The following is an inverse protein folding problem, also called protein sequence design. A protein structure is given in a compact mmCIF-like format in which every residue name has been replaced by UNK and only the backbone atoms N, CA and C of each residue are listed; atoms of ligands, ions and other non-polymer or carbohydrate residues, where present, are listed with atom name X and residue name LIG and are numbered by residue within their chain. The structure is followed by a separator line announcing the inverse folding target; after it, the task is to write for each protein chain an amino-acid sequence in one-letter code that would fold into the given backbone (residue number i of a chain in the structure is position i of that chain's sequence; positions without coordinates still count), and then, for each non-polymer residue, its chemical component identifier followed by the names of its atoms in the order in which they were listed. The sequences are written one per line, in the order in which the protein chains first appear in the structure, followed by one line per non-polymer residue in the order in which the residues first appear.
data_IF_415142500347
#
_entry.id   IF_415142500347
#
_cell.length_a   1.000
_cell.length_b   1.000
_cell.length_c   1.000
_cell.angle_alpha   90.00
_cell.angle_beta   90.00
_cell.angle_gamma   90.00
#
_symmetry.space_group_name_H-M   'P 1'
#
loop_
_entity.id
_entity.type
_entity.pdbx_description
1 polymer ?
#
# COMPACT_ATOMS: atom_id res chain seq x y z
N UNK A 1 79.03 54.30 3.75
CA UNK A 1 78.05 53.23 4.27
C UNK A 1 77.17 53.51 3.72
N UNK A 2 76.60 52.44 3.29
CA UNK A 2 75.02 51.83 2.55
C UNK A 2 74.34 51.09 3.59
N UNK A 3 73.46 51.12 4.02
CA UNK A 3 71.72 50.74 4.53
C UNK A 3 71.40 49.96 3.24
N UNK A 4 71.12 49.06 3.61
CA UNK A 4 70.68 48.25 2.52
C UNK A 4 68.74 47.75 3.03
N UNK A 5 67.99 48.39 2.36
CA UNK A 5 66.57 47.75 3.18
C UNK A 5 65.87 46.48 2.58
N UNK A 6 66.13 45.40 3.20
CA UNK A 6 65.19 44.29 2.46
C UNK A 6 63.43 44.57 2.75
N UNK A 7 62.66 44.67 1.65
CA UNK A 7 61.61 44.74 1.71
C UNK A 7 60.76 42.98 1.60
N UNK A 8 59.94 42.99 3.04
CA UNK A 8 59.58 41.46 2.88
C UNK A 8 58.49 41.63 2.25
N UNK A 9 58.50 40.83 1.57
CA UNK A 9 56.25 40.52 0.53
C UNK A 9 55.80 39.41 1.27
N UNK A 10 55.16 39.78 1.97
CA UNK A 10 53.77 39.03 2.40
C UNK A 10 53.30 38.77 1.67
N UNK A 11 53.25 37.15 0.84
CA UNK A 11 51.81 36.62 0.05
C UNK A 11 51.15 36.38 0.75
N UNK A 12 50.51 36.81 0.73
CA UNK A 12 48.67 36.13 1.43
C UNK A 12 48.18 35.42 0.65
N UNK A 13 47.99 33.97 0.21
CA UNK A 13 47.31 32.98 -0.20
C UNK A 13 46.17 32.84 0.67
N UNK A 14 45.09 33.66 -0.21
CA UNK A 14 43.68 33.41 0.37
C UNK A 14 43.19 32.22 -0.30
N UNK A 15 42.75 30.99 0.81
CA UNK A 15 42.34 29.65 0.18
C UNK A 15 40.80 30.09 0.08
N UNK A 16 40.36 30.68 -1.31
CA UNK A 16 38.87 30.13 -1.55
C UNK A 16 38.74 28.79 -1.26
N UNK A 17 38.01 28.58 -0.14
CA UNK A 17 37.07 27.20 -0.06
C UNK A 17 35.72 27.20 -1.10
N UNK A 18 35.52 26.54 -2.50
CA UNK A 18 34.43 26.85 -2.89
C UNK A 18 33.34 25.48 -2.39
N UNK A 19 32.95 26.25 -0.84
CA UNK A 19 32.21 25.39 -0.51
C UNK A 19 30.64 24.80 -2.13
N UNK A 20 31.20 23.45 -2.41
CA UNK A 20 30.27 23.26 -3.43
C UNK A 20 28.96 22.65 -2.77
N UNK A 21 28.40 23.79 -2.68
CA UNK A 21 26.68 23.24 -2.32
C UNK A 21 26.15 22.84 -3.22
N UNK A 22 26.26 21.43 -3.10
CA UNK A 22 25.01 20.80 -4.48
C UNK A 22 24.11 21.40 -4.16
N UNK A 23 23.45 21.74 -5.22
CA UNK A 23 22.29 21.93 -4.87
C UNK A 23 21.11 20.96 -5.62
N UNK A 24 20.97 20.28 -4.31
CA UNK A 24 19.86 19.47 -4.43
C UNK A 24 18.87 19.77 -5.46
N UNK A 25 18.61 19.52 -6.83
CA UNK A 25 17.58 19.76 -7.59
C UNK A 25 16.18 19.31 -6.59
N UNK A 26 15.29 20.34 -6.56
CA UNK A 26 13.82 19.94 -5.80
C UNK A 26 13.60 18.51 -6.38
N UNK A 27 12.80 17.23 -5.43
CA UNK A 27 12.25 16.48 -6.10
C UNK A 27 10.97 16.49 -6.48
N UNK A 28 10.76 16.43 -7.61
CA UNK A 28 9.56 16.90 -8.76
C UNK A 28 8.87 16.05 -9.02
N UNK A 29 7.54 15.14 -8.59
CA UNK A 29 6.57 13.86 -8.56
C UNK A 29 5.65 14.66 -8.87
N UNK A 30 4.73 14.28 -10.40
CA UNK A 30 3.49 14.80 -10.34
C UNK A 30 2.34 14.00 -9.58
N UNK A 31 2.88 12.91 -9.02
CA UNK A 31 1.82 12.57 -8.18
C UNK A 31 1.80 12.64 -6.64
N UNK A 32 2.69 13.63 -6.73
CA UNK A 32 2.68 14.51 -4.99
C UNK A 32 2.15 15.92 -5.74
N UNK A 33 1.96 16.65 -6.34
CA UNK A 33 0.93 18.02 -5.85
C UNK A 33 0.24 17.94 -5.93
N UNK A 34 -0.09 19.36 -5.24
CA UNK A 34 -1.43 19.58 -5.14
C UNK A 34 -2.38 19.76 -6.51
N UNK A 35 -3.65 19.01 -6.25
CA UNK A 35 -4.31 18.82 -7.56
C UNK A 35 -5.19 20.46 -7.62
N UNK A 36 -5.65 20.64 -8.28
CA UNK A 36 -5.72 22.09 -9.32
C UNK A 36 -6.98 21.92 -9.65
N UNK A 37 -7.91 22.65 -9.92
CA UNK A 37 -9.31 23.02 -10.49
C UNK A 37 -10.46 22.66 -9.47
N UNK A 38 -11.70 22.91 -10.46
CA UNK A 38 -13.33 22.64 -9.67
C UNK A 38 -13.31 21.35 -8.69
N UNK A 39 -14.14 21.54 -7.14
CA UNK A 39 -14.32 20.36 -6.15
C UNK A 39 -13.16 20.16 -5.80
N UNK A 40 -12.09 20.75 -5.36
CA UNK A 40 -10.42 20.59 -4.65
C UNK A 40 -9.72 20.10 -5.22
N UNK A 41 -9.71 20.11 -6.85
CA UNK A 41 -8.94 19.47 -7.82
C UNK A 41 -9.12 18.26 -7.94
N UNK A 42 -8.63 17.31 -8.90
CA UNK A 42 -8.68 16.52 -9.23
C UNK A 42 -7.11 15.70 -9.56
N UNK A 43 -7.07 14.22 -9.42
CA UNK A 43 -5.49 13.37 -9.87
C UNK A 43 -5.69 13.72 -11.03
N UNK A 44 -4.17 14.22 -11.71
CA UNK A 44 -3.91 14.04 -12.86
C UNK A 44 -3.77 12.57 -13.79
N UNK A 45 -4.92 12.30 -13.80
CA UNK A 45 -4.80 10.55 -13.87
C UNK A 45 -3.74 10.81 -15.91
N UNK A 46 -4.03 11.55 -16.43
CA UNK A 46 -3.23 11.88 -17.69
C UNK A 46 -2.35 11.95 -18.01
N UNK A 47 -0.86 12.08 -17.17
CA UNK A 47 -0.03 11.91 -16.34
C UNK A 47 0.65 11.31 -15.78
N UNK A 48 -0.25 10.16 -14.93
CA UNK A 48 0.63 9.41 -14.54
C UNK A 48 1.09 8.50 -15.20
N UNK A 49 2.27 8.07 -14.46
CA UNK A 49 3.49 7.21 -15.18
C UNK A 49 3.85 6.07 -13.85
N UNK A 50 3.89 4.74 -14.43
CA UNK A 50 4.24 3.60 -13.28
C UNK A 50 6.00 4.02 -12.88
N UNK A 51 6.24 4.44 -13.23
CA UNK A 51 8.15 4.94 -13.22
C UNK A 51 7.98 5.67 -12.19
N UNK A 52 6.45 6.88 -11.93
CA UNK A 52 6.71 7.71 -10.95
C UNK A 52 5.76 7.37 -9.65
N UNK A 53 5.68 6.03 -9.61
CA UNK A 53 4.19 5.26 -8.34
C UNK A 53 5.76 5.54 -7.38
N UNK A 54 6.85 4.55 -7.38
CA UNK A 54 7.64 4.06 -6.82
C UNK A 54 8.72 5.06 -5.83
N UNK A 55 8.86 6.16 -6.51
CA UNK A 55 10.12 7.74 -5.94
C UNK A 55 8.67 8.64 -5.25
N UNK A 56 7.40 8.82 -5.77
CA UNK A 56 6.72 9.09 -5.23
C UNK A 56 6.37 9.08 -4.32
N UNK A 57 6.06 7.45 -3.69
CA UNK A 57 5.43 6.59 -2.50
C UNK A 57 6.66 6.87 -1.77
N UNK A 58 7.90 6.71 -1.87
CA UNK A 58 9.11 6.44 -0.87
C UNK A 58 9.37 8.04 -0.61
N UNK A 59 9.05 8.91 -1.31
CA UNK A 59 9.11 10.40 -0.74
C UNK A 59 7.97 10.51 0.07
N UNK A 60 6.84 10.39 -0.10
CA UNK A 60 5.58 10.57 0.48
C UNK A 60 5.72 9.75 1.84
N UNK A 61 5.98 8.58 2.12
CA UNK A 61 6.35 7.87 3.35
C UNK A 61 7.19 8.81 4.25
N UNK A 62 8.66 9.55 3.19
CA UNK A 62 9.45 10.25 4.33
C UNK A 62 8.93 11.63 4.76
N UNK A 63 8.09 11.97 4.24
CA UNK A 63 7.28 13.24 4.69
C UNK A 63 6.52 13.41 5.68
N UNK A 64 5.57 11.96 5.75
CA UNK A 64 4.98 11.42 6.47
C UNK A 64 5.18 11.47 8.27
N UNK A 65 6.44 10.68 7.83
CA UNK A 65 7.58 10.41 9.15
C UNK A 65 7.73 11.45 9.81
N UNK A 66 8.74 12.54 8.73
CA UNK A 66 8.39 13.59 9.46
C UNK A 66 7.36 14.58 10.42
N UNK A 67 6.36 14.31 9.46
CA UNK A 67 4.83 15.03 10.60
C UNK A 67 4.95 14.27 11.80
N UNK A 68 4.91 12.93 11.06
CA UNK A 68 4.63 12.33 13.09
C UNK A 68 5.98 12.44 14.02
N UNK A 69 7.13 12.56 13.74
CA UNK A 69 8.31 12.99 14.70
C UNK A 69 7.67 14.23 14.73
N UNK A 70 7.60 15.59 14.24
CA UNK A 70 7.41 16.63 14.57
C UNK A 70 6.11 16.37 15.73
N UNK A 71 5.10 15.75 15.60
CA UNK A 71 3.94 15.25 16.53
C UNK A 71 4.59 14.98 18.18
N UNK A 72 5.47 13.86 17.63
CA UNK A 72 5.74 13.11 18.88
C UNK A 72 7.08 13.96 19.65
N UNK A 73 7.64 14.54 19.20
CA UNK A 73 8.94 15.56 19.96
C UNK A 73 8.47 17.11 20.35
N UNK A 74 7.01 16.91 20.17
CA UNK A 74 6.18 18.06 20.80
C UNK A 74 6.53 18.41 21.93
N UNK A 75 7.10 19.48 22.77
CA UNK A 75 7.45 19.53 24.09
C UNK A 75 6.29 20.21 24.71
N UNK A 76 5.04 20.81 24.16
CA UNK A 76 3.79 20.89 25.11
C UNK A 76 3.29 19.64 25.43
N UNK A 77 2.32 19.98 26.56
CA UNK A 77 1.55 18.95 27.41
C UNK A 77 0.67 18.44 26.43
N UNK A 78 0.94 17.01 26.08
CA UNK A 78 -0.48 16.28 24.65
C UNK A 78 -1.56 17.10 25.08
N UNK A 79 -2.15 17.18 24.04
CA UNK A 79 -3.88 17.70 23.63
C UNK A 79 -4.45 16.84 22.91
N UNK A 80 -5.94 16.93 22.59
CA UNK A 80 -6.19 15.80 21.50
C UNK A 80 -5.67 16.94 20.01
N UNK A 81 -5.78 18.22 20.38
CA UNK A 81 -6.15 19.22 19.16
C UNK A 81 -4.17 19.27 18.98
N UNK A 82 -3.12 19.36 19.63
CA UNK A 82 -1.47 19.46 19.26
C UNK A 82 -1.32 17.49 19.48
N UNK A 83 -1.83 16.99 19.25
CA UNK A 83 -1.64 15.22 18.81
C UNK A 83 -2.50 14.58 18.06
N UNK A 84 -3.76 14.36 18.45
CA UNK A 84 -4.78 13.50 17.46
C UNK A 84 -5.03 14.29 16.15
N UNK A 85 -5.37 15.40 16.27
CA UNK A 85 -6.16 16.06 15.15
C UNK A 85 -4.69 16.37 14.21
N UNK A 86 -3.67 16.86 14.80
CA UNK A 86 -2.77 17.27 14.04
C UNK A 86 -2.07 15.78 12.73
N UNK A 87 -2.51 14.49 13.74
CA UNK A 87 -1.83 13.15 13.02
C UNK A 87 -3.16 13.18 11.97
N UNK A 88 -4.01 13.72 12.36
CA UNK A 88 -5.26 13.25 11.10
C UNK A 88 -5.40 14.30 10.14
N UNK A 89 -4.64 15.26 10.37
CA UNK A 89 -4.68 16.83 9.36
C UNK A 89 -3.45 16.47 8.45
N UNK A 90 -2.28 15.33 8.90
CA UNK A 90 -0.69 14.92 8.27
C UNK A 90 -1.09 13.93 7.22
N UNK A 91 0.03 13.81 6.59
CA UNK A 91 0.08 12.52 5.45
C UNK A 91 -0.51 12.97 4.00
N UNK A 92 -1.28 14.18 3.73
CA UNK A 92 -1.45 14.87 2.35
C UNK A 92 -0.70 14.67 1.30
N UNK A 93 0.51 14.49 1.07
CA UNK A 93 1.07 13.98 -0.01
C UNK A 93 0.99 12.30 0.12
N UNK A 94 1.12 11.67 0.64
CA UNK A 94 0.79 10.23 0.79
C UNK A 94 -0.29 10.09 0.32
N UNK A 95 -1.78 10.81 1.04
CA UNK A 95 -2.75 10.72 0.26
C UNK A 95 -2.96 10.67 -1.08
N UNK A 96 -2.27 11.82 -1.76
CA UNK A 96 -2.28 11.75 -3.07
C UNK A 96 -1.46 10.84 -3.64
N UNK A 97 -0.23 9.94 -3.45
CA UNK A 97 0.07 9.68 -4.09
C UNK A 97 -0.43 8.08 -4.25
N UNK A 98 -1.21 8.13 -2.55
CA UNK A 98 -2.00 6.52 -2.63
C UNK A 98 -3.34 6.36 -3.69
N UNK A 99 -3.63 7.93 -3.82
CA UNK A 99 -5.12 7.78 -5.20
C UNK A 99 -4.52 7.15 -6.50
N UNK A 100 -3.50 7.82 -7.15
CA UNK A 100 -2.72 7.45 -8.07
C UNK A 100 -2.10 5.68 -8.07
N UNK A 101 -1.67 5.51 -6.74
CA UNK A 101 -1.17 3.80 -6.71
C UNK A 101 -2.32 3.00 -6.49
N UNK A 102 -3.05 3.62 -6.07
CA UNK A 102 -5.05 2.27 -6.44
C UNK A 102 -5.44 2.59 -7.38
N UNK A 103 -5.66 3.11 -8.28
CA UNK A 103 -5.88 3.08 -9.88
C UNK A 103 -5.34 2.35 -10.33
N UNK A 104 -3.56 2.58 -10.18
CA UNK A 104 -2.83 1.17 -11.18
C UNK A 104 -2.91 0.20 -10.67
N UNK A 105 -3.30 -0.28 -9.02
CA UNK A 105 -3.67 -1.67 -8.30
C UNK A 105 -5.06 -2.49 -9.20
N UNK A 106 -5.68 -1.29 -9.12
CA UNK A 106 -7.18 -1.95 -8.93
C UNK A 106 -7.70 -2.01 -10.47
N UNK A 107 -7.08 -0.72 -11.40
CA UNK A 107 -7.69 -0.67 -13.26
C UNK A 107 -7.03 -0.93 -13.84
N UNK A 108 -5.52 -0.77 -13.64
CA UNK A 108 -4.66 -0.55 -14.50
C UNK A 108 -3.26 -1.09 -14.64
N UNK A 109 -3.74 -1.87 -13.45
CA UNK A 109 -2.60 -3.10 -13.52
C UNK A 109 -1.64 -3.67 -14.53
N UNK A 110 -0.16 -3.98 -14.69
CA UNK A 110 0.46 -4.26 -15.82
C UNK A 110 1.70 -4.76 -14.84
N UNK A 111 2.31 -5.79 -15.91
CA UNK A 111 3.34 -6.67 -15.17
C UNK A 111 4.46 -5.59 -14.62
N UNK A 112 5.22 -4.38 -15.35
CA UNK A 112 6.00 -3.08 -14.93
C UNK A 112 5.21 -2.73 -13.20
N UNK A 113 4.05 -1.99 -12.96
CA UNK A 113 3.48 -2.26 -12.08
C UNK A 113 3.51 -3.15 -10.80
N UNK A 114 3.24 -4.85 -11.21
CA UNK A 114 3.42 -5.35 -10.06
C UNK A 114 4.93 -5.39 -9.41
N UNK A 115 6.13 -5.16 -10.44
CA UNK A 115 7.24 -4.90 -10.08
C UNK A 115 6.98 -4.05 -9.00
N UNK A 116 6.72 -3.31 -9.23
CA UNK A 116 6.62 -1.53 -8.37
C UNK A 116 6.07 -1.97 -7.04
N UNK A 117 4.88 -2.90 -7.20
CA UNK A 117 3.93 -3.56 -5.79
C UNK A 117 4.41 -4.27 -5.25
N UNK A 118 5.39 -5.52 -5.71
CA UNK A 118 6.27 -5.82 -4.77
C UNK A 118 7.56 -5.44 -4.21
N UNK A 119 7.73 -4.22 -4.31
CA UNK A 119 8.97 -3.90 -3.90
C UNK A 119 8.60 -2.49 -3.09
N UNK A 120 7.41 -2.33 -3.17
CA UNK A 120 6.81 -1.41 -2.32
C UNK A 120 6.29 -1.83 -1.06
N UNK A 121 5.74 -3.25 -1.11
CA UNK A 121 4.52 -4.17 0.09
C UNK A 121 5.83 -3.96 1.17
N UNK A 122 6.80 -4.73 1.15
CA UNK A 122 7.66 -4.53 2.78
C UNK A 122 7.99 -2.96 2.93
N UNK A 123 8.31 -1.93 2.22
CA UNK A 123 8.36 -0.50 2.58
C UNK A 123 6.97 0.11 3.19
N UNK A 124 6.02 -0.46 2.67
CA UNK A 124 4.68 -0.10 3.58
C UNK A 124 4.51 -0.08 4.99
N UNK A 125 4.64 -1.61 5.33
CA UNK A 125 5.03 -2.14 6.47
C UNK A 125 6.17 -1.88 7.16
N UNK A 126 7.07 -1.42 6.54
CA UNK A 126 8.05 -1.04 7.53
C UNK A 126 7.82 0.58 7.99
N UNK A 127 7.16 1.49 6.82
CA UNK A 127 6.49 2.57 7.58
C UNK A 127 5.43 2.51 8.66
N UNK A 128 4.47 1.87 8.00
CA UNK A 128 3.27 1.77 9.27
C UNK A 128 3.72 1.46 10.76
N UNK A 129 4.69 0.70 10.64
CA UNK A 129 5.53 0.02 12.34
C UNK A 129 6.23 0.94 12.39
N UNK A 130 7.10 2.10 11.93
CA UNK A 130 7.44 3.44 12.05
C UNK A 130 6.85 4.13 13.02
N UNK A 131 5.62 4.36 12.50
CA UNK A 131 4.61 4.93 13.42
C UNK A 131 3.72 4.46 14.70
N UNK A 132 3.44 3.11 14.44
CA UNK A 132 2.32 2.43 15.03
C UNK A 132 3.43 2.12 16.70
N UNK A 133 4.67 1.96 16.34
CA UNK A 133 5.77 1.17 17.33
C UNK A 133 6.41 2.59 17.67
N UNK A 134 6.19 3.93 16.98
CA UNK A 134 6.56 5.24 18.04
C UNK A 134 6.43 5.50 19.25
N UNK A 135 7.04 5.45 20.26
CA UNK A 135 6.85 5.48 21.58
C UNK A 135 6.47 6.52 22.39
N UNK A 136 7.53 7.62 21.73
CA UNK A 136 6.92 8.86 22.32
C UNK A 136 5.60 9.14 21.47
N UNK A 137 5.12 9.16 20.55
CA UNK A 137 3.75 9.52 19.71
C UNK A 137 2.73 8.36 20.80
N UNK A 138 2.76 7.71 20.64
CA UNK A 138 2.43 6.58 21.40
C UNK A 138 2.13 6.60 22.98
N UNK A 139 2.87 7.41 23.57
CA UNK A 139 2.84 8.20 24.95
C UNK A 139 1.84 9.39 24.94
N UNK A 140 2.42 10.09 24.10
CA UNK A 140 1.00 11.48 23.83
C UNK A 140 -0.20 10.86 23.50
N UNK A 141 -0.76 9.91 22.67
CA UNK A 141 -2.03 9.66 22.74
C UNK A 141 -2.45 9.16 23.88
N UNK A 142 -1.48 8.04 24.69
CA UNK A 142 -2.05 7.62 26.18
C UNK A 142 -2.46 8.07 27.26
N UNK A 143 -1.57 9.83 27.32
CA UNK A 143 -1.72 10.29 27.91
C UNK A 143 -2.92 11.25 28.09
N UNK A 144 -3.42 11.34 26.81
CA UNK A 144 -4.83 12.03 26.47
C UNK A 144 -6.14 10.79 26.53
N UNK A 145 -5.68 9.92 26.43
CA UNK A 145 -6.79 8.89 26.59
C UNK A 145 -7.33 8.36 27.51
N UNK A 146 -6.23 8.40 28.33
CA UNK A 146 -6.18 8.01 30.02
C UNK A 146 -7.07 9.50 30.86
N UNK A 147 -6.54 10.81 30.84
CA UNK A 147 -6.98 11.50 31.30
C UNK A 147 -8.53 12.09 30.68
N UNK A 148 -9.14 11.56 29.51
CA UNK A 148 -10.30 11.44 28.78
C UNK A 148 -11.50 10.85 29.72
N UNK A 149 -10.73 9.81 30.40
CA UNK A 149 -11.86 8.68 31.29
C UNK A 149 -12.30 9.40 32.49
N UNK A 150 -11.61 10.85 33.01
CA UNK A 150 -12.19 11.36 34.34
C UNK A 150 -12.42 12.67 33.27
N UNK A 151 -12.38 13.35 32.71
CA UNK A 151 -12.50 14.33 31.65
C UNK A 151 -12.87 14.29 30.60
N UNK A 152 -14.09 13.57 29.74
CA UNK A 152 -14.51 13.24 28.71
C UNK A 152 -14.46 14.39 27.37
N UNK A 153 -14.05 14.32 26.06
CA UNK A 153 -13.94 15.10 24.94
C UNK A 153 -15.23 15.45 24.46
N UNK A 154 -15.74 16.14 23.31
CA UNK A 154 -16.66 16.05 22.92
C UNK A 154 -16.42 14.53 22.38
N UNK A 155 -17.81 14.03 21.75
CA UNK A 155 -17.99 12.96 21.04
C UNK A 155 -17.31 12.50 20.37
N UNK A 156 -17.17 13.09 19.11
CA UNK A 156 -16.87 12.99 17.85
C UNK A 156 -15.05 13.12 18.32
N UNK A 157 -14.28 13.77 19.18
CA UNK A 157 -13.49 13.94 19.58
C UNK A 157 -12.85 12.51 20.57
N UNK A 158 -13.46 12.15 21.54
CA UNK A 158 -14.01 11.23 22.19
C UNK A 158 -13.80 9.70 21.47
N UNK A 159 -14.52 9.69 20.21
CA UNK A 159 -14.77 8.12 19.60
C UNK A 159 -13.41 8.02 18.54
N UNK A 160 -12.65 9.48 18.08
CA UNK A 160 -11.43 9.44 16.91
C UNK A 160 -10.17 9.17 17.98
N UNK A 161 -10.16 9.79 19.15
CA UNK A 161 -8.90 9.18 20.27
C UNK A 161 -9.41 7.50 21.12
N UNK A 162 -10.08 7.41 20.70
CA UNK A 162 -10.76 5.96 20.74
C UNK A 162 -10.08 4.78 20.26
N UNK A 163 -10.47 5.33 19.08
CA UNK A 163 -10.24 4.52 17.75
C UNK A 163 -8.62 4.39 17.44
N UNK A 164 -8.25 5.51 17.50
CA UNK A 164 -6.56 5.88 17.67
C UNK A 164 -5.45 5.16 18.48
N UNK A 165 -6.43 5.26 19.86
CA UNK A 165 -5.46 4.38 21.05
C UNK A 165 -5.50 2.78 20.68
N UNK A 166 -6.73 2.60 20.58
CA UNK A 166 -7.38 0.70 19.86
C UNK A 166 -5.82 0.45 18.91
N UNK A 167 -6.29 1.19 17.82
CA UNK A 167 -5.33 1.03 16.71
C UNK A 167 -3.88 0.94 16.78
N UNK A 168 -3.21 1.94 17.64
CA UNK A 168 -1.89 1.58 18.12
C UNK A 168 -1.44 0.40 18.98
N UNK A 169 -2.86 0.33 19.96
CA UNK A 169 -2.48 -0.80 21.12
C UNK A 169 -2.09 -2.12 20.33
N UNK A 170 -3.53 -2.66 19.65
CA UNK A 170 -3.56 -3.88 18.59
C UNK A 170 -2.28 -4.09 17.25
N UNK A 171 -1.95 -2.50 17.64
CA UNK A 171 -0.28 -2.46 16.73
C UNK A 171 0.82 -2.75 17.27
N UNK A 172 0.63 -3.22 18.65
CA UNK A 172 2.14 -3.30 19.19
C UNK A 172 2.95 -2.58 19.90
N UNK A 173 1.66 -1.63 19.96
CA UNK A 173 2.27 -0.01 20.56
C UNK A 173 2.95 -0.75 22.32
N UNK A 174 2.04 -1.29 22.72
CA UNK A 174 2.25 -1.67 24.56
C UNK A 174 3.24 -3.09 24.24
N UNK A 175 4.42 -3.45 23.14
CA UNK A 175 4.87 -4.78 23.33
C UNK A 175 6.04 -4.11 23.92
N UNK A 176 6.98 -4.95 24.48
CA UNK A 176 8.12 -4.80 24.90
C UNK A 176 9.62 -4.66 23.54
N UNK A 177 10.60 -4.04 23.51
CA UNK A 177 11.52 -4.02 22.07
C UNK A 177 11.75 -4.94 21.73
N UNK A 178 11.55 -6.20 22.35
CA UNK A 178 11.99 -7.63 21.55
C UNK A 178 10.67 -7.92 20.60
N UNK A 179 9.64 -8.17 21.36
CA UNK A 179 8.49 -7.83 20.78
C UNK A 179 8.39 -7.28 19.50
N UNK A 180 8.36 -6.07 19.92
CA UNK A 180 8.07 -5.05 18.69
C UNK A 180 9.00 -5.26 17.43
N UNK A 181 10.41 -5.26 17.56
CA UNK A 181 11.37 -5.94 16.30
C UNK A 181 10.45 -7.28 15.80
N UNK A 182 9.89 -8.28 16.72
CA UNK A 182 9.46 -9.61 15.79
C UNK A 182 8.06 -9.14 15.12
N UNK A 183 6.84 -8.32 15.58
CA UNK A 183 6.34 -8.23 15.65
C UNK A 183 6.17 -7.12 13.78
N UNK A 184 7.52 -6.22 13.74
CA UNK A 184 7.55 -5.63 12.70
C UNK A 184 7.89 -6.52 11.66
N UNK A 185 8.64 -7.96 12.11
CA UNK A 185 9.35 -8.65 11.08
C UNK A 185 8.05 -8.99 10.58
N UNK A 186 7.39 -9.88 11.11
CA UNK A 186 6.44 -10.29 10.84
C UNK A 186 4.97 -9.78 9.91
N UNK A 187 5.15 -8.55 10.36
CA UNK A 187 4.25 -7.58 9.25
C UNK A 187 5.08 -7.42 8.07
N UNK A 188 6.01 -7.62 7.45
CA UNK A 188 6.79 -7.15 6.93
C UNK A 188 6.83 -8.99 5.53
N UNK A 189 6.88 -9.44 6.45
CA UNK A 189 7.28 -10.68 5.67
C UNK A 189 5.47 -10.94 5.33
N UNK A 190 4.69 -10.44 5.85
CA UNK A 190 3.19 -10.64 5.75
C UNK A 190 2.85 -10.29 4.76
N UNK A 191 3.67 -8.72 4.55
CA UNK A 191 2.77 -7.52 3.59
C UNK A 191 3.33 -8.43 2.46
N UNK A 192 4.95 -8.83 2.25
CA UNK A 192 5.14 -9.39 1.14
C UNK A 192 4.64 -10.99 0.43
N UNK A 193 3.70 -11.71 1.44
CA UNK A 193 3.05 -13.51 1.13
C UNK A 193 1.74 -12.47 0.48
N UNK A 194 1.06 -11.39 0.92
CA UNK A 194 -0.06 -10.98 0.76
C UNK A 194 0.04 -10.47 -0.57
N UNK A 195 0.84 -9.76 -1.40
CA UNK A 195 1.72 -9.11 -2.37
C UNK A 195 1.53 -10.25 -3.61
N UNK A 196 2.08 -11.26 -3.16
CA UNK A 196 2.72 -12.63 -4.13
C UNK A 196 1.65 -13.35 -4.42
N UNK A 197 0.36 -13.59 -3.22
CA UNK A 197 -0.63 -14.23 -2.93
C UNK A 197 -1.49 -13.45 -4.06
N UNK A 198 -1.98 -11.99 -4.02
CA UNK A 198 -2.46 -11.95 -5.15
C UNK A 198 -2.06 -11.32 -6.34
N UNK A 199 -0.77 -11.10 -6.50
CA UNK A 199 -0.39 -11.27 -8.26
C UNK A 199 -0.53 -12.55 -8.60
N UNK A 200 -0.24 -13.98 -8.07
CA UNK A 200 -0.21 -15.54 -8.19
C UNK A 200 -2.10 -15.28 -8.58
N UNK A 201 -2.92 -14.88 -7.79
CA UNK A 201 -3.97 -14.88 -8.66
C UNK A 201 -4.53 -14.27 -9.91
N UNK A 202 -4.29 -13.04 -10.00
CA UNK A 202 -4.21 -11.82 -10.81
C UNK A 202 -3.36 -12.74 -12.51
N UNK A 203 -2.09 -13.15 -12.26
CA UNK A 203 -1.76 -14.22 -13.49
C UNK A 203 -2.61 -15.40 -14.09
N UNK A 204 -3.47 -15.94 -12.92
CA UNK A 204 -4.31 -16.71 -13.26
C UNK A 204 -5.60 -16.39 -14.11
N UNK A 205 -5.62 -14.90 -13.80
CA UNK A 205 -7.03 -14.57 -14.21
C UNK A 205 -6.83 -13.83 -15.71
N UNK A 206 -4.95 -13.57 -15.74
CA UNK A 206 -5.07 -13.04 -17.15
C UNK A 206 -4.43 -14.18 -18.02
N UNK A 207 -3.90 -15.30 -18.01
CA UNK A 207 -3.52 -16.39 -18.72
C UNK A 207 -4.37 -17.34 -19.16
N UNK A 208 -5.39 -17.80 -18.13
CA UNK A 208 -6.69 -18.88 -18.00
C UNK A 208 -7.43 -18.57 -19.00
N UNK A 209 -7.74 -18.78 -20.21
CA UNK A 209 -8.44 -17.83 -21.35
C UNK A 209 -9.40 -18.93 -22.42
N UNK A 210 -10.47 -19.39 -22.04
CA UNK A 210 -11.46 -20.02 -22.77
C UNK A 210 -11.97 -19.75 -23.96
N UNK A 211 -11.52 -20.15 -24.93
CA UNK A 211 -12.00 -19.68 -26.29
C UNK A 211 -13.20 -20.74 -27.14
N UNK A 212 -14.33 -19.69 -27.33
CA UNK A 212 -15.48 -20.69 -28.13
C UNK A 212 -15.09 -20.21 -29.73
N UNK A 213 -15.48 -21.41 -30.50
CA UNK A 213 -15.97 -21.14 -31.66
C UNK A 213 -17.30 -20.72 -32.25
N UNK A 214 -17.93 -20.52 -33.11
CA UNK A 214 -19.42 -20.06 -33.19
C UNK A 214 -20.50 -21.50 -32.88
N UNK A 215 -20.04 -22.75 -32.90
CA UNK A 215 -20.89 -23.80 -32.65
C UNK A 215 -21.09 -24.03 -31.26
N UNK A 216 -20.16 -23.04 -30.34
CA UNK A 216 -20.23 -23.06 -28.69
C UNK A 216 -21.01 -21.77 -28.24
N UNK A 217 -21.49 -21.48 -28.70
CA UNK A 217 -22.43 -20.38 -28.33
C UNK A 217 -23.58 -20.19 -27.88
N UNK A 218 -24.41 -21.61 -28.09
CA UNK A 218 -26.03 -21.88 -27.77
C UNK A 218 -26.15 -21.19 -26.16
N UNK A 219 -27.36 -20.59 -26.12
CA UNK A 219 -27.66 -20.10 -24.95
C UNK A 219 -26.88 -18.74 -24.50
N UNK A 220 -25.82 -18.75 -24.42
CA UNK A 220 -25.82 -17.03 -24.57
C UNK A 220 -25.91 -15.87 -24.82
N UNK A 221 -26.29 -14.68 -23.78
CA UNK A 221 -27.01 -13.58 -24.36
C UNK A 221 -26.03 -13.03 -25.86
N UNK A 222 -26.80 -12.15 -26.57
CA UNK A 222 -26.26 -11.41 -27.48
C UNK A 222 -25.33 -10.41 -27.02
N UNK A 223 -25.60 -9.52 -25.47
CA UNK A 223 -24.70 -8.89 -25.27
C UNK A 223 -22.93 -9.18 -24.93
N UNK A 224 -23.38 -10.61 -24.20
CA UNK A 224 -22.20 -11.08 -24.36
C UNK A 224 -21.18 -11.83 -24.63
N UNK A 225 -22.13 -12.42 -26.31
CA UNK A 225 -21.50 -12.75 -27.40
C UNK A 225 -20.48 -11.66 -28.36
N UNK A 226 -21.13 -10.62 -28.16
CA UNK A 226 -20.28 -9.26 -28.59
C UNK A 226 -19.25 -8.68 -27.82
N UNK A 227 -19.46 -8.79 -26.67
CA UNK A 227 -18.10 -8.12 -25.31
C UNK A 227 -17.13 -9.64 -25.82
N UNK A 228 -17.49 -10.70 -25.58
CA UNK A 228 -16.79 -12.01 -25.57
C UNK A 228 -15.80 -11.90 -27.12
N UNK A 229 -16.30 -11.46 -28.43
CA UNK A 229 -15.89 -11.44 -29.41
C UNK A 229 -14.56 -10.00 -29.39
N UNK A 230 -15.20 -9.14 -28.72
CA UNK A 230 -14.21 -8.27 -28.82
C UNK A 230 -12.64 -8.54 -28.03
N UNK A 231 -13.18 -9.32 -26.53
CA UNK A 231 -12.13 -9.76 -26.06
C UNK A 231 -11.35 -10.75 -26.54
N UNK A 232 -11.33 -11.82 -27.53
CA UNK A 232 -10.76 -12.30 -28.26
C UNK A 232 -10.48 -11.44 -29.32
N UNK A 233 -10.67 -10.68 -29.85
CA UNK A 233 -10.09 -9.98 -31.11
C UNK A 233 -8.99 -9.02 -30.71
N UNK A 234 -9.11 -8.46 -29.52
CA UNK A 234 -8.03 -8.10 -28.41
C UNK A 234 -6.86 -8.92 -28.13
N UNK A 235 -6.96 -9.97 -28.15
CA UNK A 235 -5.96 -11.38 -27.39
C UNK A 235 -5.24 -11.83 -29.31
N UNK A 236 -6.24 -11.35 -30.28
CA UNK A 236 -5.67 -11.40 -31.65
C UNK A 236 -6.21 -12.78 -32.23
N UNK A 237 -6.95 -13.21 -31.89
CA UNK A 237 -8.23 -14.34 -31.97
C UNK A 237 -9.77 -13.84 -32.79
N UNK A 238 -9.57 -13.28 -34.18
CA UNK A 238 -10.62 -12.53 -34.54
C UNK A 238 -11.27 -14.01 -35.30
N UNK A 239 -12.76 -13.54 -34.66
CA UNK A 239 -13.53 -14.64 -35.20
C UNK A 239 -13.96 -15.57 -34.36
N UNK A 240 -13.12 -15.75 -32.82
CA UNK A 240 -13.84 -16.30 -31.77
C UNK A 240 -14.52 -15.34 -30.85
N UNK A 241 -14.87 -16.07 -29.37
CA UNK A 241 -15.28 -15.79 -28.35
C UNK A 241 -14.24 -16.24 -27.16
N UNK A 242 -13.71 -14.78 -26.54
CA UNK A 242 -12.99 -15.42 -25.01
C UNK A 242 -13.78 -15.39 -23.76
N UNK A 243 -13.96 -16.31 -22.74
CA UNK A 243 -13.87 -16.51 -21.65
C UNK A 243 -13.21 -16.19 -20.78
N UNK A 244 -12.86 -14.85 -20.17
CA UNK A 244 -11.64 -14.59 -19.38
C UNK A 244 -11.95 -15.34 -18.10
N UNK A 245 -10.76 -15.61 -17.17
CA UNK A 245 -11.02 -16.01 -15.97
C UNK A 245 -11.37 -15.07 -14.81
N UNK A 246 -12.41 -14.13 -15.14
CA UNK A 246 -12.57 -13.25 -14.20
C UNK A 246 -14.20 -13.81 -13.59
N UNK A 247 -14.67 -13.07 -12.69
CA UNK A 247 -16.00 -13.46 -12.42
C UNK A 247 -17.12 -12.52 -13.50
N UNK A 248 -16.97 -11.29 -13.67
CA UNK A 248 -17.42 -10.71 -14.79
C UNK A 248 -17.84 -11.75 -16.12
N UNK A 249 -17.03 -12.30 -16.32
CA UNK A 249 -16.94 -13.37 -17.86
C UNK A 249 -17.36 -14.68 -17.24
N UNK A 250 -16.92 -15.11 -16.65
CA UNK A 250 -17.39 -16.48 -15.71
C UNK A 250 -18.41 -16.78 -15.16
N UNK A 251 -19.47 -16.13 -14.77
CA UNK A 251 -20.86 -15.94 -13.89
C UNK A 251 -21.63 -16.12 -15.42
N UNK A 252 -21.99 -15.19 -16.19
CA UNK A 252 -22.84 -15.49 -17.08
C UNK A 252 -22.42 -16.13 -17.90
N UNK A 253 -21.05 -16.77 -18.18
CA UNK A 253 -21.28 -18.02 -19.13
C UNK A 253 -21.75 -19.43 -18.40
N UNK A 254 -21.26 -19.23 -17.11
CA UNK A 254 -21.43 -20.55 -16.18
C UNK A 254 -23.25 -20.49 -16.45
N UNK A 255 -24.03 -19.03 -16.00
CA UNK A 255 -25.38 -19.49 -16.07
C UNK A 255 -26.13 -19.31 -17.49
N UNK A 256 -25.56 -19.32 -18.76
CA UNK A 256 -26.69 -19.16 -19.85
C UNK A 256 -25.92 -20.33 -20.58
N UNK A 257 -24.87 -20.82 -20.96
CA UNK A 257 -23.77 -21.88 -22.05
C UNK A 257 -24.75 -22.82 -21.44
N UNK A 258 -24.71 -23.71 -22.58
CA UNK A 258 -25.81 -25.23 -22.61
C UNK A 258 -24.31 -26.02 -22.64
N UNK A 259 -23.52 -25.27 -23.10
CA UNK A 259 -22.23 -26.15 -23.54
C UNK A 259 -21.62 -26.26 -21.75
N UNK A 260 -21.72 -27.76 -21.43
CA UNK A 260 -21.39 -28.34 -20.24
C UNK A 260 -20.38 -28.56 -19.66
N UNK A 261 -19.20 -29.25 -21.09
CA UNK A 261 -18.01 -29.45 -20.65
C UNK A 261 -17.37 -28.20 -20.75
N UNK A 262 -17.52 -27.25 -21.66
CA UNK A 262 -17.07 -25.69 -21.55
C UNK A 262 -17.17 -24.92 -20.18
N UNK A 263 -18.13 -25.22 -19.34
CA UNK A 263 -18.45 -24.53 -18.40
C UNK A 263 -17.81 -25.57 -17.31
N UNK A 264 -17.32 -26.94 -17.25
CA UNK A 264 -16.60 -27.44 -16.30
C UNK A 264 -15.09 -27.37 -16.49
N UNK A 265 -15.10 -26.71 -17.89
CA UNK A 265 -13.68 -25.86 -17.57
C UNK A 265 -13.73 -24.83 -17.38
N UNK A 266 -14.32 -23.83 -17.44
CA UNK A 266 -14.44 -22.49 -17.15
C UNK A 266 -14.35 -22.36 -15.61
N UNK A 267 -15.40 -23.29 -14.81
CA UNK A 267 -15.60 -23.29 -13.52
C UNK A 267 -14.00 -23.82 -12.96
N UNK A 268 -13.45 -25.01 -13.31
CA UNK A 268 -12.47 -25.13 -13.27
C UNK A 268 -11.40 -24.04 -12.65
N UNK A 269 -11.16 -23.44 -14.15
CA UNK A 269 -10.20 -22.52 -14.60
C UNK A 269 -10.05 -21.52 -13.21
N UNK A 270 -11.68 -20.56 -13.05
CA UNK A 270 -11.68 -20.03 -11.45
C UNK A 270 -11.36 -20.34 -10.25
N UNK A 271 -11.78 -21.26 -10.22
CA UNK A 271 -11.86 -21.96 -8.76
C UNK A 271 -10.65 -22.56 -8.58
N UNK A 272 -10.13 -22.97 -9.35
CA UNK A 272 -8.41 -23.07 -8.94
C UNK A 272 -7.41 -22.15 -9.62
N UNK A 273 -7.97 -20.83 -9.27
CA UNK A 273 -6.25 -19.71 -9.30
C UNK A 273 -5.84 -20.10 -7.82
N UNK A 274 -4.21 -19.73 -8.23
CA UNK A 274 -3.00 -20.04 -7.33
C UNK A 274 -3.62 -21.42 -6.64
N UNK A 275 -4.25 -22.46 -7.47
CA UNK A 275 -4.15 -23.97 -6.79
C UNK A 275 -3.55 -25.04 -8.64
N UNK A 276 -2.75 -24.31 -9.04
CA UNK A 276 -2.33 -25.38 -10.25
C UNK A 276 -1.31 -25.73 -10.51
N UNK A 277 -0.57 -26.10 -9.09
CA UNK A 277 1.20 -26.59 -9.11
C UNK A 277 2.02 -26.13 -10.25
N UNK A 278 1.85 -24.69 -10.06
CA UNK A 278 3.24 -24.12 -11.06
C UNK A 278 3.59 -23.04 -10.26
N UNK A 279 4.40 -21.75 -10.75
CA UNK A 279 4.98 -21.24 -10.27
C UNK A 279 4.48 -19.92 -9.47
N UNK A 280 3.11 -20.61 -9.77
CA UNK A 280 1.68 -19.39 -9.36
C UNK A 280 0.99 -20.04 -8.40
N UNK A 281 1.04 -21.01 -7.48
CA UNK A 281 0.81 -21.49 -7.00
C UNK A 281 1.08 -20.99 -5.22
N UNK A 282 -0.16 -21.07 -4.35
CA UNK A 282 -0.51 -20.04 -3.09
C UNK A 282 -0.65 -20.84 -1.96
N UNK A 283 -0.31 -22.01 -2.17
CA UNK A 283 -0.86 -23.53 -1.03
C UNK A 283 0.24 -23.10 -0.21
N UNK A 284 1.55 -23.07 -0.18
CA UNK A 284 3.02 -22.88 0.37
C UNK A 284 3.11 -21.34 0.94
N UNK A 285 2.26 -20.25 0.55
CA UNK A 285 2.19 -18.95 0.85
C UNK A 285 0.83 -18.80 1.70
N UNK A 286 -0.22 -19.73 1.78
CA UNK A 286 -1.61 -19.49 2.35
C UNK A 286 -1.00 -20.53 4.02
N UNK A 287 0.40 -21.27 4.14
CA UNK A 287 0.15 -22.08 5.03
C UNK A 287 0.97 -20.94 6.03
N UNK A 288 2.39 -20.49 5.11
CA UNK A 288 3.18 -19.33 5.71
C UNK A 288 2.73 -18.51 6.26
N UNK A 289 1.69 -18.10 5.95
CA UNK A 289 0.36 -16.44 5.92
C UNK A 289 -0.30 -16.75 7.69
N UNK A 290 -1.18 -18.28 7.66
CA UNK A 290 -1.32 -18.85 8.48
C UNK A 290 -0.01 -18.70 10.08
N UNK A 291 0.63 -19.45 9.82
CA UNK A 291 1.87 -19.43 11.15
C UNK A 291 2.21 -18.03 11.31
N UNK A 292 2.36 -17.09 10.37
CA UNK A 292 2.79 -15.85 10.90
C UNK A 292 1.76 -14.68 11.90
N UNK A 293 0.30 -14.97 11.31
CA UNK A 293 -0.69 -14.89 11.53
C UNK A 293 -1.01 -15.05 12.93
N UNK A 294 -0.67 -16.86 13.17
CA UNK A 294 -1.00 -17.17 15.08
C UNK A 294 0.44 -16.45 15.95
N UNK A 295 1.72 -16.47 15.10
CA UNK A 295 2.52 -15.73 16.14
C UNK A 295 2.70 -14.46 16.36
N UNK A 296 2.17 -13.63 15.62
CA UNK A 296 1.66 -12.09 15.40
C UNK A 296 0.87 -12.07 16.59
N UNK A 297 -0.14 -12.74 17.00
CA UNK A 297 -1.20 -12.70 17.44
C UNK A 297 -0.95 -13.19 18.88
N UNK A 298 0.36 -14.20 18.86
CA UNK A 298 0.10 -14.46 20.34
C UNK A 298 1.49 -13.16 21.05
N UNK A 299 1.76 -12.48 20.18
CA UNK A 299 2.72 -11.86 20.90
C UNK A 299 2.10 -10.60 21.21
N UNK A 300 0.51 -10.17 20.76
CA UNK A 300 0.04 -9.47 21.42
C UNK A 300 -0.87 -10.35 22.34
N UNK A 301 -0.71 -11.43 23.14
CA UNK A 301 -1.41 -11.71 23.92
C UNK A 301 -2.97 -12.09 23.60
N UNK A 302 -3.14 -12.84 21.95
CA UNK A 302 -4.61 -13.65 22.27
C UNK A 302 -4.03 -15.16 21.32
N UNK A 303 -5.27 -15.48 21.92
CA UNK A 303 -5.13 -17.08 21.68
C UNK A 303 -5.17 -17.62 20.29
N UNK A 304 -6.04 -16.70 19.40
CA UNK A 304 -6.07 -16.81 17.85
C UNK A 304 -6.11 -15.37 17.04
N UNK A 305 -5.72 -15.50 15.79
CA UNK A 305 -6.59 -14.82 15.17
C UNK A 305 -7.95 -13.97 14.44
N UNK A 306 -8.97 -14.53 14.67
CA UNK A 306 -10.19 -14.15 14.86
C UNK A 306 -10.35 -13.49 16.22
N UNK A 307 -9.94 -13.73 17.45
CA UNK A 307 -9.90 -12.89 18.83
C UNK A 307 -9.71 -11.58 18.69
N UNK A 308 -8.19 -11.54 18.29
CA UNK A 308 -7.63 -10.43 17.77
C UNK A 308 -8.39 -9.61 16.69
N UNK A 309 -8.74 -9.71 15.95
CA UNK A 309 -9.52 -9.19 14.54
C UNK A 309 -10.43 -9.01 14.96
N UNK A 310 -11.56 -9.78 15.48
CA UNK A 310 -13.17 -9.52 15.92
C UNK A 310 -13.04 -7.89 17.00
N UNK A 311 -12.51 -7.38 17.29
CA UNK A 311 -12.23 -6.51 19.05
C UNK A 311 -12.90 -5.35 18.22
N UNK A 312 -12.66 -4.84 17.01
CA UNK A 312 -13.35 -3.59 16.40
C UNK A 312 -14.54 -3.85 15.21
N UNK A 313 -14.78 -5.22 15.06
CA UNK A 313 -15.69 -5.26 14.03
C UNK A 313 -17.10 -5.27 14.35
N UNK A 314 -17.88 -5.68 13.63
CA UNK A 314 -19.72 -5.82 14.41
C UNK A 314 -20.08 -7.14 14.37
N UNK A 315 -19.01 -8.12 13.80
CA UNK A 315 -19.04 -9.59 14.33
C UNK A 315 -19.05 -9.98 16.13
#
# INVERSE_FOLDING_TARGET
MKTSNVTLYIVAIFFFSLASCKQTTPFTNTLLKTWEGPYQGTPAFDKMEVADVKPAMIKAMELSLKEMEAIASNSEPPTFANTVEEMERSGAPLDRAFAYYGIFSSNMSSPEFREVQTELAPLFSEFQSKITQNEPLFQRIKTIYEASKENPLPADQQRVLELTYQSFAMSGANLDADKKKRYAEINKELSTLYTKFSNNILHDEENYVTYLSENQLDGLPDAFVKSAARIAESKGRKGECAVTNTRSSMDPFLTYSTARELRKQVWTNYYSRGDNNDDYDNKEIIAQILKLRKERVALLGHNNFAEWRLQNRMA
#
